data_IF_806546883310
#
_entry.id   IF_806546883310
#
_cell.length_a   1.000
_cell.length_b   1.000
_cell.length_c   1.000
_cell.angle_alpha   90.00
_cell.angle_beta   90.00
_cell.angle_gamma   90.00
#
_symmetry.space_group_name_H-M   'P 1'
#
loop_
_entity.id
_entity.type
_entity.pdbx_description
1 polymer ?
#
# COMPACT_ATOMS: atom_id res chain seq x y z
N UNK A 1 -1.10 -21.36 -37.62
CA UNK A 1 -1.22 -20.84 -36.35
C UNK A 1 -2.60 -19.91 -36.60
N UNK A 2 -3.32 -20.79 -35.45
CA UNK A 2 -4.47 -20.99 -35.56
C UNK A 2 -4.76 -20.31 -33.76
N UNK A 3 -5.07 -19.10 -34.16
CA UNK A 3 -5.71 -18.35 -33.00
C UNK A 3 -7.33 -18.72 -32.42
N UNK A 4 -8.16 -18.92 -31.43
CA UNK A 4 -9.51 -19.15 -30.87
C UNK A 4 -10.13 -17.93 -30.59
N UNK A 5 -11.56 -17.55 -30.16
CA UNK A 5 -11.89 -16.06 -30.46
C UNK A 5 -12.47 -16.42 -28.90
N UNK A 6 -11.63 -15.38 -28.25
CA UNK A 6 -12.67 -15.04 -26.54
C UNK A 6 -13.94 -14.61 -26.46
N UNK A 7 -15.00 -15.69 -25.76
CA UNK A 7 -16.04 -15.74 -25.48
C UNK A 7 -16.07 -14.30 -24.66
N UNK A 8 -17.29 -13.28 -24.43
CA UNK A 8 -17.62 -12.54 -23.37
C UNK A 8 -18.31 -13.25 -22.37
N UNK A 9 -17.80 -12.95 -21.44
CA UNK A 9 -18.55 -13.97 -20.18
C UNK A 9 -19.85 -12.72 -19.88
N UNK A 10 -21.29 -12.83 -20.26
CA UNK A 10 -22.10 -12.08 -20.28
C UNK A 10 -22.55 -12.54 -19.09
N UNK A 11 -22.28 -11.98 -17.86
CA UNK A 11 -23.11 -11.63 -16.12
C UNK A 11 -24.45 -11.03 -16.11
N UNK A 12 -25.52 -12.29 -16.70
CA UNK A 12 -26.60 -11.73 -16.42
C UNK A 12 -27.39 -11.44 -15.10
N UNK A 13 -27.35 -10.03 -14.59
CA UNK A 13 -27.63 -9.77 -13.58
C UNK A 13 -29.04 -9.67 -13.23
N UNK A 14 -29.66 -11.25 -12.99
CA UNK A 14 -31.00 -11.41 -12.68
C UNK A 14 -32.02 -11.07 -11.52
N UNK A 15 -32.39 -9.60 -11.42
CA UNK A 15 -33.17 -9.50 -10.49
C UNK A 15 -34.45 -10.23 -10.53
N UNK A 16 -34.30 -11.44 -9.20
CA UNK A 16 -35.57 -12.11 -9.07
C UNK A 16 -36.35 -11.65 -8.55
N UNK A 17 -37.56 -11.31 -8.82
CA UNK A 17 -38.79 -10.30 -8.42
C UNK A 17 -39.21 -11.32 -7.02
N UNK A 18 -39.61 -10.59 -6.00
CA UNK A 18 -40.37 -11.08 -4.45
C UNK A 18 -41.16 -11.81 -5.33
N UNK A 19 -41.21 -13.60 -5.87
CA UNK A 19 -42.50 -14.39 -5.78
C UNK A 19 -42.28 -15.38 -4.51
N UNK A 20 -43.56 -15.08 -3.57
CA UNK A 20 -43.86 -15.75 -2.30
C UNK A 20 -44.06 -17.03 -2.94
N UNK A 21 -43.12 -18.26 -2.36
CA UNK A 21 -43.20 -19.24 -2.67
C UNK A 21 -42.47 -20.02 -1.44
N UNK A 22 -42.59 -20.22 -1.27
CA UNK A 22 -42.16 -21.61 0.82
C UNK A 22 -42.22 -23.00 -0.10
N UNK A 23 -41.06 -23.22 -0.24
CA UNK A 23 -41.79 -24.57 -0.69
C UNK A 23 -41.74 -25.76 0.39
N UNK A 24 -42.23 -25.20 1.43
CA UNK A 24 -42.04 -26.10 2.72
C UNK A 24 -43.75 -26.58 3.23
N UNK A 25 -44.12 -26.80 1.97
CA UNK A 25 -45.36 -27.86 2.20
C UNK A 25 -45.12 -28.99 3.04
N UNK A 26 -45.63 -29.63 4.05
CA UNK A 26 -44.81 -31.08 4.88
C UNK A 26 -45.74 -32.25 4.13
N UNK A 27 -45.42 -32.49 2.92
CA UNK A 27 -45.76 -33.85 2.65
C UNK A 27 -45.82 -34.74 3.70
N UNK A 28 -46.28 -35.82 4.09
CA UNK A 28 -47.24 -37.08 4.87
C UNK A 28 -46.39 -36.31 6.34
N UNK A 29 -47.74 -36.51 7.34
CA UNK A 29 -47.94 -36.74 8.36
C UNK A 29 -47.38 -38.63 8.73
N UNK A 30 -45.81 -38.97 8.89
CA UNK A 30 -45.56 -39.79 10.19
C UNK A 30 -46.04 -40.08 11.06
N UNK A 31 -46.49 -41.07 11.07
CA UNK A 31 -47.20 -41.00 12.13
C UNK A 31 -46.34 -41.01 13.84
N UNK A 32 -46.96 -40.20 14.41
CA UNK A 32 -45.81 -39.56 15.37
C UNK A 32 -45.52 -40.38 16.52
N UNK A 33 -43.88 -41.37 16.62
CA UNK A 33 -43.85 -41.95 17.73
C UNK A 33 -43.61 -40.71 18.35
N UNK A 34 -44.34 -40.52 20.13
CA UNK A 34 -44.64 -39.65 20.33
C UNK A 34 -43.31 -38.72 20.99
N UNK A 35 -42.21 -39.33 20.60
CA UNK A 35 -40.88 -38.74 21.10
C UNK A 35 -40.11 -37.40 20.09
N UNK A 36 -39.30 -36.82 20.48
CA UNK A 36 -38.70 -35.94 19.86
C UNK A 36 -37.33 -36.12 18.82
N UNK A 37 -37.90 -35.88 17.91
CA UNK A 37 -36.66 -36.39 16.76
C UNK A 37 -35.73 -35.78 16.76
N UNK A 38 -34.92 -34.76 17.62
CA UNK A 38 -33.48 -34.05 17.31
C UNK A 38 -33.15 -35.13 17.77
N UNK A 39 -31.43 -35.57 17.05
CA UNK A 39 -30.34 -35.77 17.65
C UNK A 39 -29.52 -35.73 18.78
N UNK A 40 -29.30 -36.01 19.71
CA UNK A 40 -28.21 -35.38 20.82
C UNK A 40 -26.76 -35.12 20.52
N UNK A 41 -25.98 -34.69 20.93
CA UNK A 41 -24.61 -34.36 20.54
C UNK A 41 -23.94 -35.59 20.10
N UNK A 42 -24.33 -36.32 19.84
CA UNK A 42 -23.43 -37.40 19.46
C UNK A 42 -24.00 -38.07 17.96
N UNK A 43 -25.28 -37.39 17.65
CA UNK A 43 -25.02 -37.03 16.10
C UNK A 43 -26.06 -38.30 15.15
N UNK A 44 -26.57 -39.15 16.65
CA UNK A 44 -26.93 -40.73 16.32
C UNK A 44 -28.06 -40.96 16.91
N UNK A 45 -28.16 -41.19 18.37
CA UNK A 45 -29.26 -41.02 19.28
C UNK A 45 -30.27 -40.07 18.75
N UNK A 46 -31.82 -40.43 18.92
CA UNK A 46 -32.79 -39.42 19.16
C UNK A 46 -33.22 -39.10 20.53
N UNK A 47 -33.53 -38.32 20.91
CA UNK A 47 -34.11 -37.54 21.98
C UNK A 47 -34.94 -38.59 22.46
N UNK A 48 -34.96 -39.21 23.85
CA UNK A 48 -35.96 -39.99 24.66
C UNK A 48 -37.33 -39.00 24.84
N UNK A 49 -37.35 -37.90 25.06
CA UNK A 49 -38.08 -37.09 25.80
C UNK A 49 -39.68 -37.06 25.04
N UNK A 50 -40.62 -36.81 25.06
CA UNK A 50 -42.10 -36.61 24.41
C UNK A 50 -41.47 -35.46 23.84
N UNK A 51 -42.17 -35.93 22.65
CA UNK A 51 -42.15 -34.00 21.40
C UNK A 51 -43.71 -33.69 22.45
N UNK A 52 -43.93 -32.30 21.98
CA UNK A 52 -45.01 -31.17 22.13
C UNK A 52 -46.17 -31.22 21.43
N UNK A 53 -47.63 -31.81 22.14
CA UNK A 53 -48.75 -31.96 21.43
C UNK A 53 -48.17 -32.76 19.96
N UNK A 54 -49.14 -32.39 18.92
CA UNK A 54 -48.55 -32.62 17.49
C UNK A 54 -47.06 -31.91 16.65
N UNK A 55 -46.38 -31.52 17.84
CA UNK A 55 -44.64 -31.18 17.07
C UNK A 55 -43.93 -32.03 16.82
N UNK A 56 -42.49 -31.98 16.53
CA UNK A 56 -41.59 -33.20 15.80
C UNK A 56 -40.63 -32.68 17.04
N UNK A 57 -40.84 -31.68 17.89
CA UNK A 57 -39.46 -31.76 18.68
C UNK A 57 -39.70 -31.80 20.39
N UNK A 58 -39.43 -31.82 21.09
CA UNK A 58 -39.74 -31.29 22.76
C UNK A 58 -39.37 -30.05 23.08
N UNK A 59 -40.07 -29.31 24.36
CA UNK A 59 -39.84 -27.74 24.08
C UNK A 59 -38.31 -27.41 24.36
N UNK A 60 -37.04 -28.18 24.90
CA UNK A 60 -36.18 -27.90 24.61
C UNK A 60 -35.71 -27.60 23.12
N UNK A 61 -35.81 -28.69 22.65
CA UNK A 61 -34.88 -28.86 21.46
C UNK A 61 -36.20 -28.17 20.43
N UNK A 62 -37.03 -27.83 20.66
CA UNK A 62 -37.96 -26.98 19.97
C UNK A 62 -37.40 -25.55 19.67
N UNK A 63 -37.19 -25.43 21.17
CA UNK A 63 -36.21 -24.24 21.34
C UNK A 63 -34.83 -23.56 21.01
N UNK A 64 -34.20 -24.55 20.64
CA UNK A 64 -32.98 -24.68 20.08
C UNK A 64 -33.04 -24.41 18.63
N UNK A 65 -34.04 -25.17 17.90
CA UNK A 65 -34.29 -25.02 16.32
C UNK A 65 -34.59 -23.85 16.47
N UNK A 66 -35.37 -23.01 17.02
CA UNK A 66 -35.83 -21.75 16.68
C UNK A 66 -34.47 -21.04 16.50
N UNK A 67 -33.74 -20.81 17.37
CA UNK A 67 -32.53 -19.99 17.74
C UNK A 67 -31.67 -20.39 16.73
N UNK A 68 -31.11 -21.69 16.59
CA UNK A 68 -29.83 -22.02 15.40
C UNK A 68 -31.03 -21.57 14.10
N UNK A 69 -32.18 -21.84 13.53
CA UNK A 69 -32.98 -21.37 12.25
C UNK A 69 -32.62 -19.58 12.50
N UNK A 70 -32.67 -19.06 13.60
CA UNK A 70 -32.85 -17.75 13.51
C UNK A 70 -31.19 -16.92 13.07
N UNK A 71 -30.36 -17.75 13.95
CA UNK A 71 -28.93 -17.42 13.83
C UNK A 71 -28.53 -17.22 12.43
N UNK A 72 -28.96 -18.64 11.62
CA UNK A 72 -28.49 -18.91 10.25
C UNK A 72 -29.24 -17.70 9.26
N UNK A 73 -30.64 -17.20 9.81
CA UNK A 73 -30.94 -16.54 8.54
C UNK A 73 -30.81 -14.95 9.08
N UNK A 74 -30.38 -14.78 10.50
CA UNK A 74 -30.01 -13.28 10.57
C UNK A 74 -27.97 -13.51 10.06
N UNK A 75 -27.58 -14.61 10.14
CA UNK A 75 -26.02 -14.66 9.26
C UNK A 75 -26.35 -14.49 7.79
N UNK A 76 -27.54 -15.13 7.32
CA UNK A 76 -27.98 -14.26 5.47
C UNK A 76 -28.52 -13.66 5.32
N UNK A 77 -29.14 -12.78 6.29
CA UNK A 77 -29.69 -11.01 5.73
C UNK A 77 -28.11 -10.79 6.09
N UNK A 78 -27.55 -10.75 6.67
CA UNK A 78 -25.67 -10.34 6.68
C UNK A 78 -25.26 -10.25 5.44
N UNK A 79 -25.25 -11.47 4.98
CA UNK A 79 -24.57 -11.71 3.31
C UNK A 79 -25.07 -11.01 2.36
N UNK A 80 -26.62 -11.17 2.76
CA UNK A 80 -27.21 -10.79 1.37
C UNK A 80 -26.72 -8.63 1.21
N UNK A 81 -26.89 -8.49 2.84
CA UNK A 81 -27.08 -6.86 2.72
C UNK A 81 -25.76 -6.27 2.18
N UNK A 82 -24.41 -7.37 2.70
CA UNK A 82 -22.88 -7.11 2.10
C UNK A 82 -22.78 -7.64 1.20
N UNK A 83 -23.70 -8.47 0.17
CA UNK A 83 -23.09 -8.66 -1.22
C UNK A 83 -23.59 -7.70 -2.13
N UNK A 84 -24.93 -7.07 -1.70
CA UNK A 84 -24.63 -5.50 -2.65
C UNK A 84 -23.92 -4.58 -2.71
N UNK A 85 -22.96 -4.36 -0.83
CA UNK A 85 -21.82 -3.35 -0.79
C UNK A 85 -20.76 -4.04 -1.81
N UNK A 86 -20.61 -5.09 -1.74
CA UNK A 86 -19.15 -5.64 -2.46
C UNK A 86 -19.51 -5.74 -3.99
N UNK A 87 -20.52 -5.95 -4.43
CA UNK A 87 -20.70 -6.23 -5.94
C UNK A 87 -20.26 -4.61 -6.64
N UNK A 88 -20.54 -4.01 -6.20
CA UNK A 88 -19.65 -1.86 -7.22
C UNK A 88 -18.61 -1.89 -7.42
N UNK A 89 -18.16 -2.28 -6.30
CA UNK A 89 -16.35 -2.10 -5.49
C UNK A 89 -15.37 -3.15 -6.52
N UNK A 90 -16.39 -5.12 -6.37
CA UNK A 90 -15.60 -5.93 -7.50
C UNK A 90 -15.65 -5.11 -8.72
N UNK A 91 -16.53 -4.64 -9.30
CA UNK A 91 -16.87 -4.43 -10.72
C UNK A 91 -15.86 -2.74 -11.50
N UNK A 92 -15.38 -1.80 -10.09
CA UNK A 92 -14.66 -0.92 -10.08
C UNK A 92 -13.24 -1.05 -9.47
N UNK A 93 -12.48 -2.01 -8.91
CA UNK A 93 -11.58 -2.23 -8.25
C UNK A 93 -10.74 -1.35 -8.59
N UNK A 94 -10.38 -0.97 -10.07
CA UNK A 94 -9.24 -0.52 -10.88
C UNK A 94 -9.50 1.01 -10.30
N UNK A 95 -10.70 1.81 -10.70
CA UNK A 95 -11.09 2.50 -9.93
C UNK A 95 -10.72 3.67 -9.02
N UNK A 96 -10.53 2.40 -7.71
CA UNK A 96 -9.98 3.03 -6.34
C UNK A 96 -8.49 3.59 -6.32
N UNK A 97 -8.58 4.78 -6.61
CA UNK A 97 -7.08 5.18 -6.53
C UNK A 97 -6.78 5.95 -5.40
N UNK A 98 -7.55 5.70 -3.81
CA UNK A 98 -7.60 6.07 -2.75
C UNK A 98 -7.58 4.94 -1.74
N UNK A 99 -5.94 4.98 -1.19
CA UNK A 99 -5.79 3.98 -0.06
C UNK A 99 -7.43 3.74 1.15
N UNK A 100 -7.91 4.58 1.62
CA UNK A 100 -8.99 4.98 2.20
C UNK A 100 -9.99 4.03 1.82
N UNK A 101 -10.46 4.39 0.67
CA UNK A 101 -11.46 3.59 -0.30
C UNK A 101 -10.91 2.18 -0.25
N UNK A 102 -10.02 1.71 0.02
CA UNK A 102 -9.72 0.20 -0.68
C UNK A 102 -9.60 0.00 0.79
N UNK A 103 -9.47 0.26 1.99
CA UNK A 103 -9.37 0.23 3.03
C UNK A 103 -10.67 -0.18 3.63
N UNK A 104 -12.12 0.36 3.26
CA UNK A 104 -13.52 0.47 3.37
C UNK A 104 -13.87 -0.60 2.60
N UNK A 105 -13.21 -0.99 1.80
CA UNK A 105 -13.52 -2.10 0.86
C UNK A 105 -12.65 -3.30 0.71
N UNK A 106 -12.03 -3.82 1.58
CA UNK A 106 -11.31 -4.52 2.32
C UNK A 106 -12.41 -4.94 4.14
N UNK A 107 -13.01 -4.24 4.12
CA UNK A 107 -13.27 -4.51 5.52
C UNK A 107 -15.21 -4.45 5.26
N UNK A 108 -15.40 -4.70 4.16
CA UNK A 108 -16.63 -5.04 3.51
C UNK A 108 -16.40 -6.55 3.43
N UNK A 109 -15.53 -6.65 2.32
CA UNK A 109 -14.99 -8.01 1.76
C UNK A 109 -14.85 -8.97 2.93
N UNK A 110 -14.04 -8.54 4.01
CA UNK A 110 -14.03 -9.51 5.44
C UNK A 110 -14.94 -9.58 6.29
N UNK A 111 -16.28 -9.01 6.44
CA UNK A 111 -17.38 -8.77 7.23
C UNK A 111 -18.41 -9.45 6.38
N UNK A 112 -17.99 -9.79 5.16
CA UNK A 112 -19.06 -10.48 4.48
C UNK A 112 -18.35 -12.15 4.17
N UNK A 113 -17.15 -12.33 4.07
CA UNK A 113 -16.71 -13.72 4.38
C UNK A 113 -17.10 -14.76 5.37
N UNK A 114 -16.27 -13.46 6.87
CA UNK A 114 -17.10 -13.65 8.27
C UNK A 114 -18.32 -14.58 8.14
N UNK A 115 -19.45 -13.36 7.74
CA UNK A 115 -20.65 -13.57 7.54
C UNK A 115 -21.69 -14.75 6.64
N UNK A 116 -20.65 -15.19 5.74
CA UNK A 116 -20.50 -16.27 5.06
C UNK A 116 -20.44 -17.52 5.93
N UNK A 117 -19.26 -17.64 6.69
CA UNK A 117 -18.79 -19.08 7.17
C UNK A 117 -19.63 -18.78 8.90
N UNK A 118 -20.12 -17.78 9.27
CA UNK A 118 -21.22 -18.11 9.90
C UNK A 118 -22.44 -18.82 9.51
N UNK A 119 -23.01 -18.26 8.49
CA UNK A 119 -24.11 -19.27 7.76
C UNK A 119 -24.10 -20.56 7.56
N UNK A 120 -22.76 -20.79 7.20
CA UNK A 120 -22.44 -22.36 6.45
C UNK A 120 -22.26 -23.06 7.81
N UNK A 121 -21.66 -22.81 8.66
CA UNK A 121 -21.76 -23.45 10.05
C UNK A 121 -23.05 -23.54 10.93
N UNK A 122 -23.85 -22.51 10.64
CA UNK A 122 -25.01 -21.90 11.14
C UNK A 122 -26.48 -23.66 10.92
N UNK A 123 -26.10 -23.58 9.31
CA UNK A 123 -26.88 -24.19 8.52
C UNK A 123 -26.51 -25.78 8.84
N UNK A 124 -25.06 -25.88 8.91
CA UNK A 124 -24.66 -27.49 9.07
C UNK A 124 -25.02 -28.14 10.14
N UNK A 125 -24.63 -26.69 11.50
CA UNK A 125 -25.05 -27.34 12.90
C UNK A 125 -26.58 -27.54 12.83
N UNK A 126 -27.46 -27.10 12.46
CA UNK A 126 -28.95 -26.96 12.28
C UNK A 126 -29.75 -28.39 11.50
N UNK A 127 -29.27 -28.62 10.29
CA UNK A 127 -28.90 -29.52 9.45
C UNK A 127 -28.78 -30.99 10.41
N UNK A 128 -27.71 -31.15 10.58
CA UNK A 128 -27.06 -32.11 11.74
C UNK A 128 -27.75 -32.60 12.67
N UNK A 129 -28.23 -31.54 13.25
CA UNK A 129 -28.66 -31.64 14.66
C UNK A 129 -30.71 -32.11 14.33
N UNK A 130 -31.11 -31.98 13.28
CA UNK A 130 -32.59 -32.04 13.26
C UNK A 130 -32.94 -32.67 11.93
N UNK A 131 -32.01 -33.14 10.72
CA UNK A 131 -32.13 -33.73 9.89
C UNK A 131 -31.34 -34.96 9.64
N UNK A 132 -31.53 -35.90 9.76
CA UNK A 132 -30.98 -37.35 9.85
C UNK A 132 -31.01 -37.73 8.18
N UNK A 133 -31.53 -37.28 7.38
CA UNK A 133 -31.18 -37.50 6.22
C UNK A 133 -31.10 -36.43 5.28
N UNK A 134 -29.91 -36.57 4.38
CA UNK A 134 -28.97 -35.32 3.64
C UNK A 134 -30.52 -35.14 2.59
N UNK A 135 -30.63 -33.75 3.01
CA UNK A 135 -31.42 -32.75 1.63
C UNK A 135 -30.06 -32.43 0.82
N UNK A 136 -30.41 -32.67 -0.54
CA UNK A 136 -30.35 -32.24 -1.88
C UNK A 136 -29.87 -30.93 -2.19
N UNK A 137 -31.28 -30.03 -1.74
CA UNK A 137 -31.49 -28.99 -1.71
C UNK A 137 -30.62 -28.34 -0.60
N UNK A 138 -30.62 -28.64 0.81
CA UNK A 138 -29.12 -28.13 1.96
C UNK A 138 -27.90 -27.97 0.93
N UNK A 139 -27.54 -28.92 0.69
CA UNK A 139 -26.21 -29.17 -0.15
C UNK A 139 -25.78 -28.22 -1.17
N UNK A 140 -26.70 -27.92 -1.96
CA UNK A 140 -27.08 -27.41 -3.51
C UNK A 140 -26.75 -25.70 -2.87
N UNK A 141 -27.02 -25.69 -1.33
CA UNK A 141 -27.13 -24.23 -1.02
C UNK A 141 -25.88 -24.00 -0.47
N UNK A 142 -25.14 -24.98 0.28
CA UNK A 142 -24.29 -24.95 0.90
C UNK A 142 -23.16 -24.80 -0.17
N UNK A 143 -23.33 -25.37 -1.77
CA UNK A 143 -22.17 -25.59 -2.61
C UNK A 143 -22.34 -23.81 -2.99
N UNK A 144 -23.30 -23.63 -3.11
CA UNK A 144 -23.40 -21.93 -3.75
C UNK A 144 -22.99 -20.72 -2.50
N UNK A 145 -23.05 -20.90 -1.31
CA UNK A 145 -22.30 -20.30 -0.48
C UNK A 145 -21.12 -20.94 -0.90
N UNK A 146 -20.32 -21.24 -0.58
CA UNK A 146 -19.16 -21.62 -0.55
C UNK A 146 -18.54 -20.99 -2.04
N UNK A 147 -19.67 -21.00 -3.37
CA UNK A 147 -18.31 -20.52 -4.04
C UNK A 147 -18.79 -18.75 -4.31
N UNK A 148 -19.39 -18.48 -3.24
CA UNK A 148 -19.75 -16.84 -3.24
C UNK A 148 -18.91 -16.79 -1.83
N UNK A 149 -18.18 -17.59 -0.94
CA UNK A 149 -17.63 -17.21 -0.16
C UNK A 149 -16.04 -17.34 -1.00
N UNK A 150 -15.41 -18.21 -2.24
CA UNK A 150 -14.32 -18.43 -3.05
C UNK A 150 -14.01 -16.73 -3.42
N UNK A 151 -15.68 -16.32 -4.02
CA UNK A 151 -15.21 -14.87 -4.82
C UNK A 151 -15.22 -14.31 -3.91
N UNK A 152 -15.61 -14.03 -2.71
CA UNK A 152 -15.10 -12.71 -1.61
C UNK A 152 -13.78 -13.34 -1.11
N UNK A 153 -13.04 -14.29 -0.77
CA UNK A 153 -11.74 -14.41 -1.21
C UNK A 153 -10.86 -13.72 -1.80
N UNK A 154 -11.24 -14.23 -3.19
CA UNK A 154 -10.64 -13.96 -4.19
C UNK A 154 -10.55 -12.68 -4.30
N UNK A 155 -11.21 -11.29 -4.06
CA UNK A 155 -11.90 -10.00 -4.23
C UNK A 155 -10.75 -9.62 -3.24
N UNK A 156 -10.94 -10.04 -1.88
CA UNK A 156 -10.48 -9.63 -1.03
C UNK A 156 -8.83 -9.56 -0.96
N UNK A 157 -7.96 -10.40 -1.37
CA UNK A 157 -6.82 -11.18 -2.01
C UNK A 157 -6.09 -10.19 -3.21
N UNK A 158 -7.39 -9.52 -4.14
CA UNK A 158 -7.08 -8.42 -4.98
C UNK A 158 -6.81 -6.99 -4.68
N UNK A 159 -8.04 -6.61 -3.49
CA UNK A 159 -8.07 -5.26 -3.11
C UNK A 159 -6.76 -5.22 -2.05
N UNK A 160 -6.25 -6.48 -1.33
CA UNK A 160 -4.79 -6.00 -0.64
C UNK A 160 -3.68 -5.76 -1.31
N UNK A 161 -3.73 -6.52 -2.71
CA UNK A 161 -2.80 -6.23 -3.91
C UNK A 161 -2.82 -4.77 -4.44
N UNK A 162 -4.23 -4.14 -4.32
CA UNK A 162 -4.17 -2.67 -5.14
C UNK A 162 -3.75 -1.95 -3.96
N UNK A 163 -4.57 -2.71 -2.85
CA UNK A 163 -3.45 -1.38 -1.43
C UNK A 163 -2.20 -1.74 -1.86
N UNK A 164 -1.60 -2.13 -1.67
CA UNK A 164 -0.13 -2.65 -1.98
C UNK A 164 0.49 -1.57 -2.64
N UNK A 165 -0.09 -1.43 -4.26
CA UNK A 165 0.52 -0.81 -5.37
C UNK A 165 0.25 0.49 -5.33
N UNK A 166 -0.76 1.04 -4.41
CA UNK A 166 -1.14 2.36 -3.68
C UNK A 166 -0.31 2.85 -3.14
N UNK A 167 0.14 1.88 -1.99
CA UNK A 167 1.41 2.72 -1.20
C UNK A 167 2.61 2.77 -1.89
N UNK A 168 3.19 1.88 -2.87
CA UNK A 168 4.49 2.04 -3.71
C UNK A 168 4.34 3.15 -4.95
N UNK A 169 3.25 3.16 -5.12
CA UNK A 169 2.59 4.88 -6.15
C UNK A 169 2.95 6.21 -5.12
N UNK A 170 2.09 5.80 -4.23
CA UNK A 170 2.39 7.12 -3.41
C UNK A 170 4.24 7.48 -2.63
N UNK A 171 4.81 6.55 -2.22
CA UNK A 171 5.97 6.54 -2.07
C UNK A 171 6.81 7.08 -3.25
N UNK A 172 6.30 6.59 -4.38
CA UNK A 172 7.50 6.57 -5.69
C UNK A 172 7.34 8.05 -6.17
N UNK A 173 5.96 8.86 -5.98
CA UNK A 173 5.64 9.93 -6.00
C UNK A 173 6.38 11.21 -5.21
N UNK A 174 6.10 10.92 -3.73
CA UNK A 174 7.11 11.44 -3.26
C UNK A 174 8.74 11.59 -3.13
N UNK A 175 8.64 10.42 -3.60
CA UNK A 175 10.52 10.78 -3.66
C UNK A 175 10.98 11.26 -5.04
N UNK A 176 9.72 11.30 -6.24
CA UNK A 176 10.11 11.95 -7.54
C UNK A 176 10.11 13.36 -6.88
N UNK A 177 8.78 14.04 -6.11
CA UNK A 177 8.74 15.30 -5.52
C UNK A 177 9.83 15.57 -5.23
N UNK A 178 10.76 14.81 -3.76
CA UNK A 178 11.69 15.29 -3.21
C UNK A 178 12.87 15.85 -4.27
N UNK A 179 12.79 14.15 -5.54
CA UNK A 179 14.37 14.54 -6.46
C UNK A 179 14.13 16.05 -7.23
N UNK A 180 12.88 16.47 -7.42
CA UNK A 180 12.12 17.47 -8.70
C UNK A 180 13.00 19.01 -7.64
N UNK A 181 12.45 18.83 -6.47
CA UNK A 181 12.92 20.25 -5.69
C UNK A 181 13.84 20.50 -5.04
N UNK A 182 14.82 18.92 -5.19
CA UNK A 182 16.74 19.02 -5.12
C UNK A 182 17.28 19.82 -6.16
N UNK A 183 17.12 19.15 -7.24
CA UNK A 183 17.44 19.91 -8.37
C UNK A 183 16.89 21.15 -8.74
N UNK A 184 15.90 21.81 -8.91
CA UNK A 184 15.15 22.47 -8.44
C UNK A 184 16.32 23.67 -7.64
N UNK A 185 16.35 23.15 -6.33
CA UNK A 185 17.41 24.11 -4.97
C UNK A 185 18.59 23.94 -5.61
N UNK A 186 19.03 23.13 -6.69
CA UNK A 186 20.26 23.39 -6.73
C UNK A 186 20.67 24.18 -8.00
N UNK A 187 19.55 23.95 -9.43
CA UNK A 187 19.80 24.80 -10.03
C UNK A 187 19.61 26.33 -9.98
N UNK A 188 18.60 26.68 -8.76
CA UNK A 188 19.16 28.19 -8.21
C UNK A 188 20.07 28.32 -7.50
N UNK A 189 20.93 27.61 -6.87
CA UNK A 189 21.87 27.85 -5.97
C UNK A 189 22.91 28.03 -7.23
N UNK A 190 23.20 27.60 -8.04
CA UNK A 190 23.73 27.69 -9.64
C UNK A 190 23.61 29.24 -10.12
N UNK A 191 22.75 29.35 -10.05
CA UNK A 191 22.41 30.52 -10.92
C UNK A 191 22.63 31.76 -10.16
N UNK A 192 22.17 31.65 -8.79
CA UNK A 192 22.90 32.80 -7.66
C UNK A 192 24.46 32.75 -7.40
N UNK A 193 24.85 31.62 -7.67
CA UNK A 193 26.50 31.92 -7.43
C UNK A 193 27.08 32.45 -8.90
N UNK A 194 26.26 32.61 -9.85
CA UNK A 194 26.48 32.87 -11.60
C UNK A 194 26.54 34.26 -11.22
N UNK A 195 24.98 34.86 -11.03
CA UNK A 195 24.69 36.16 -10.84
C UNK A 195 25.64 37.01 -9.55
N UNK A 196 26.26 36.46 -8.41
CA UNK A 196 27.26 36.47 -7.75
C UNK A 196 28.39 37.01 -8.53
N UNK A 197 29.19 36.06 -9.51
CA UNK A 197 30.28 35.95 -10.20
C UNK A 197 30.13 37.57 -11.30
N UNK A 198 28.87 37.61 -11.90
CA UNK A 198 28.72 38.24 -12.42
C UNK A 198 28.76 39.86 -12.04
N UNK A 199 27.89 40.31 -11.09
CA UNK A 199 28.08 41.09 -9.93
C UNK A 199 29.88 41.21 -9.62
N UNK A 200 30.88 40.00 -8.95
CA UNK A 200 32.12 40.61 -9.26
C UNK A 200 32.81 40.98 -10.15
N UNK A 201 32.44 40.28 -11.22
CA UNK A 201 33.49 40.82 -12.53
C UNK A 201 32.71 42.20 -13.08
N UNK A 202 31.57 42.67 -12.92
CA UNK A 202 31.14 44.05 -13.02
C UNK A 202 32.15 45.11 -12.27
N UNK A 203 31.81 44.52 -10.82
CA UNK A 203 33.08 45.69 -9.92
C UNK A 203 34.19 45.53 -10.25
N UNK A 204 34.89 44.76 -10.72
CA UNK A 204 36.19 44.72 -11.45
C UNK A 204 36.45 45.57 -12.65
N UNK A 205 35.51 45.46 -13.58
CA UNK A 205 35.57 46.05 -14.97
C UNK A 205 35.38 47.98 -14.46
N UNK A 206 34.15 47.86 -13.62
CA UNK A 206 34.53 49.75 -12.96
C UNK A 206 35.30 50.26 -12.63
N UNK A 207 36.11 49.20 -11.65
CA UNK A 207 37.17 49.70 -11.13
C UNK A 207 38.07 50.09 -12.13
N UNK A 208 38.27 49.12 -13.24
CA UNK A 208 39.33 49.10 -14.65
C UNK A 208 38.99 50.32 -15.17
N UNK A 209 37.85 50.79 -14.95
CA UNK A 209 37.69 51.93 -16.18
C UNK A 209 37.93 53.54 -14.85
N UNK A 210 37.55 53.32 -13.54
CA UNK A 210 37.80 54.25 -12.78
C UNK A 210 39.66 54.44 -12.91
N UNK A 211 40.45 53.77 -12.67
CA UNK A 211 41.53 53.86 -12.52
C UNK A 211 42.34 54.29 -13.82
N UNK A 212 41.90 53.53 -15.19
CA UNK A 212 42.18 54.24 -16.81
C UNK A 212 41.62 55.48 -16.59
N UNK A 213 40.27 56.26 -16.21
CA UNK A 213 40.20 57.65 -16.04
C UNK A 213 40.82 58.93 -15.20
N UNK A 214 41.54 57.97 -13.73
CA UNK A 214 42.48 58.73 -13.51
C UNK A 214 43.77 58.46 -13.83
N UNK A 215 44.22 57.43 -14.07
CA UNK A 215 45.87 57.58 -14.66
C UNK A 215 45.93 58.90 -16.28
N UNK A 216 44.87 58.69 -17.23
CA UNK A 216 44.21 59.40 -18.04
C UNK A 216 44.33 60.99 -17.57
N UNK A 217 43.83 61.49 -16.54
CA UNK A 217 43.63 62.64 -16.25
C UNK A 217 45.20 62.81 -15.74
N UNK A 218 45.97 62.05 -15.12
CA UNK A 218 47.13 62.45 -14.39
C UNK A 218 48.30 62.49 -15.73
N UNK A 219 48.32 62.05 -16.43
CA UNK A 219 49.13 61.28 -17.85
C UNK A 219 48.82 63.54 -18.69
N UNK A 220 47.47 64.01 -18.58
CA UNK A 220 47.26 65.12 -19.37
C UNK A 220 47.71 65.90 -18.88
N UNK A 221 47.54 66.37 -16.86
CA UNK A 221 48.17 67.56 -16.33
C UNK A 221 49.61 67.55 -15.97
N UNK A 222 50.71 66.77 -16.84
CA UNK A 222 51.91 66.63 -16.70
C UNK A 222 52.83 67.48 -17.65
N UNK A 223 53.37 68.41 -17.66
CA UNK A 223 54.27 69.64 -18.19
C UNK A 223 55.54 68.39 -18.95
N UNK A 224 55.60 68.84 -20.14
CA UNK A 224 56.49 68.24 -21.00
C UNK A 224 57.94 68.08 -20.30
N UNK A 225 58.82 67.02 -20.26
CA UNK A 225 59.99 67.45 -19.53
C UNK A 225 60.81 67.72 -21.08
N UNK A 226 61.94 68.27 -20.97
CA UNK A 226 62.89 69.00 -22.44
C UNK A 226 64.09 66.96 -22.21
N UNK A 227 63.70 66.50 -23.71
CA UNK A 227 65.01 65.32 -23.96
C UNK A 227 66.25 65.41 -23.45
N UNK A 228 66.26 64.24 -22.27
CA UNK A 228 67.89 64.61 -22.25
C UNK A 228 68.22 62.69 -22.46
N UNK A 229 69.40 62.44 -22.71
CA UNK A 229 69.76 61.24 -23.08
C UNK A 229 69.65 59.78 -22.10
N UNK A 230 70.04 58.73 -22.64
CA UNK A 230 70.32 57.30 -21.23
C UNK A 230 69.49 56.60 -20.09
N UNK A 231 69.11 55.85 -19.94
CA UNK A 231 69.82 54.62 -20.25
C UNK A 231 69.06 53.57 -20.14
N UNK A 232 69.31 52.39 -20.88
CA UNK A 232 68.77 50.98 -20.59
C UNK A 232 69.10 50.72 -19.55
N UNK A 233 67.79 49.94 -18.85
CA UNK A 233 68.25 48.56 -17.78
C UNK A 233 68.11 47.62 -18.68
N UNK A 234 68.99 46.70 -18.39
CA UNK A 234 69.58 45.57 -18.97
C UNK A 234 68.70 44.45 -17.24
N UNK A 235 67.29 43.96 -17.73
CA UNK A 235 66.56 43.30 -16.64
C UNK A 235 67.05 41.99 -17.12
N UNK A 236 68.37 41.62 -16.83
CA UNK A 236 68.82 39.99 -16.67
C UNK A 236 67.51 39.39 -16.29
N UNK A 237 66.39 38.44 -16.53
CA UNK A 237 65.53 37.80 -16.14
C UNK A 237 66.30 36.48 -15.47
N UNK A 238 66.87 36.32 -14.33
CA UNK A 238 66.80 35.23 -13.84
C UNK A 238 66.48 33.85 -13.99
N UNK A 239 66.72 32.65 -14.68
CA UNK A 239 66.06 31.68 -14.98
C UNK A 239 65.79 30.96 -14.02
N UNK A 240 66.55 30.80 -12.47
CA UNK A 240 66.04 30.31 -11.96
C UNK A 240 65.02 30.86 -10.97
N UNK A 241 64.31 31.73 -11.18
CA UNK A 241 63.10 32.31 -10.56
C UNK A 241 61.87 31.71 -10.32
N UNK A 242 61.70 31.48 -11.71
CA UNK A 242 60.50 30.10 -12.15
C UNK A 242 60.73 28.93 -10.96
N UNK A 243 61.80 28.63 -11.11
CA UNK A 243 61.58 27.23 -10.27
C UNK A 243 61.62 27.07 -9.03
N UNK A 244 61.23 28.03 -8.31
CA UNK A 244 61.33 28.79 -6.20
C UNK A 244 59.96 28.67 -6.44
N UNK A 245 59.01 28.90 -7.83
CA UNK A 245 57.98 29.26 -7.25
C UNK A 245 56.94 27.58 -7.54
N UNK A 246 57.43 27.05 -8.42
CA UNK A 246 56.90 25.49 -9.19
C UNK A 246 57.35 24.99 -8.30
N UNK A 247 58.58 24.92 -7.19
CA UNK A 247 58.61 24.13 -6.13
C UNK A 247 58.03 24.52 -4.63
N UNK A 248 57.47 25.68 -4.64
CA UNK A 248 56.44 26.23 -3.95
C UNK A 248 54.97 25.56 -3.76
N UNK A 249 54.90 25.47 -5.08
CA UNK A 249 53.83 24.88 -5.80
C UNK A 249 53.61 23.60 -5.38
N UNK A 250 54.24 22.54 -5.94
CA UNK A 250 54.37 21.33 -5.94
C UNK A 250 54.25 20.91 -4.44
N UNK A 251 54.75 21.55 -3.17
CA UNK A 251 54.84 21.19 -1.94
C UNK A 251 53.52 21.28 -1.20
N UNK A 252 52.45 21.92 -2.03
CA UNK A 252 51.09 22.34 -1.51
C UNK A 252 50.76 20.96 -2.23
N UNK A 253 51.12 20.27 -2.22
CA UNK A 253 50.14 19.20 -3.28
C UNK A 253 50.48 17.89 -2.41
N UNK A 254 51.97 17.98 -1.56
CA UNK A 254 52.14 17.03 -0.91
C UNK A 254 51.66 16.33 0.87
N UNK A 255 51.24 17.65 1.41
CA UNK A 255 50.42 17.66 1.97
C UNK A 255 49.66 16.46 2.24
N UNK A 256 49.93 15.25 3.59
CA UNK A 256 49.17 14.20 3.24
C UNK A 256 48.02 14.53 3.66
N UNK A 257 46.41 14.35 3.79
CA UNK A 257 45.10 14.78 4.44
C UNK A 257 45.30 13.95 6.05
N UNK A 258 44.82 15.36 6.63
CA UNK A 258 45.09 14.69 7.93
C UNK A 258 44.36 13.43 8.67
N UNK A 259 44.73 12.57 9.69
CA UNK A 259 44.71 11.24 10.00
C UNK A 259 42.89 11.53 10.64
N UNK A 260 42.18 10.69 9.32
CA UNK A 260 40.72 10.09 9.96
C UNK A 260 40.90 9.87 11.60
N UNK A 261 40.82 10.47 12.43
CA UNK A 261 40.32 10.15 13.86
C UNK A 261 38.85 9.16 13.49
N UNK A 262 39.38 7.84 13.87
CA UNK A 262 38.11 6.76 13.87
C UNK A 262 38.57 6.64 15.33
N UNK A 263 37.96 7.57 15.96
CA UNK A 263 37.24 6.90 17.59
C UNK A 263 35.95 6.68 16.83
N UNK A 264 35.31 5.46 16.80
CA UNK A 264 34.38 5.04 17.01
C UNK A 264 34.54 3.39 17.68
N UNK A 265 34.25 3.93 19.15
CA UNK A 265 34.81 2.95 20.13
C UNK A 265 34.04 1.38 19.61
N UNK A 266 34.92 0.68 19.91
CA UNK A 266 34.20 -1.09 20.05
C UNK A 266 33.65 -1.02 20.76
N UNK A 267 32.40 -1.48 20.87
CA UNK A 267 31.34 -2.17 21.80
C UNK A 267 30.99 -3.81 21.49
N UNK A 268 32.57 -4.20 21.87
CA UNK A 268 31.93 -6.06 22.05
C UNK A 268 30.91 -6.55 22.71
N UNK A 269 29.77 -6.43 21.75
CA UNK A 269 28.65 -7.38 22.19
C UNK A 269 28.92 -8.93 21.92
N UNK A 270 29.28 -9.37 23.50
CA UNK A 270 29.23 -10.62 23.81
C UNK A 270 27.80 -11.33 24.19
N UNK A 271 27.80 -12.09 23.37
CA UNK A 271 26.86 -13.48 24.09
C UNK A 271 25.81 -13.07 25.28
N UNK A 272 24.36 -13.29 25.19
CA UNK A 272 23.43 -14.48 25.53
C UNK A 272 22.81 -15.46 24.62
N UNK A 273 22.87 -16.85 24.25
CA UNK A 273 22.34 -17.69 24.13
C UNK A 273 21.84 -18.34 25.32
N UNK A 274 20.41 -17.97 25.28
CA UNK A 274 19.21 -18.90 26.35
C UNK A 274 18.82 -20.02 25.93
N UNK A 275 19.07 -21.00 26.38
CA UNK A 275 18.58 -22.41 25.81
C UNK A 275 17.40 -22.28 26.84
N UNK A 276 16.51 -22.70 26.00
CA UNK A 276 14.99 -23.14 26.71
C UNK A 276 14.99 -24.72 26.66
N UNK A 277 14.81 -25.31 27.95
CA UNK A 277 14.46 -26.70 28.74
C UNK A 277 12.74 -27.12 28.14
#
# INVERSE_FOLDING_TARGET
MTTPPSSPISFVSQASPATRSDPWTPGSPGVGTGFCQALLADEATVCAVRARGRGRYCAEHGAEYKELTRAYKEASATVQSLDKLVLPKRTRMQALEDAQAVDDALQVAEALLEAIEEEIEGRRTHHRRFFPTKDDGHEHWLRKLQVKHGVAASLLAQLQMRKERLLEEGEAARMRAEHIHRMDALAEARAQRELARSGVNAGYAARAEWTRSCTYASVAAAPRPPATVRSTPSHRTDPWAVDAERERRAALWQTPPPPENCDRGGGIFVRARSARS
#
